data_IF_370825555843
#
_entry.id   IF_370825555843
#
_cell.length_a   1.000
_cell.length_b   1.000
_cell.length_c   1.000
_cell.angle_alpha   90.00
_cell.angle_beta   90.00
_cell.angle_gamma   90.00
#
_symmetry.space_group_name_H-M   'P 1'
#
loop_
_entity.id
_entity.type
_entity.pdbx_description
1 polymer ?
#
# COMPACT_ATOMS: atom_id res chain seq x y z
N UNK A 1 -32.02 -16.66 -13.34
CA UNK A 1 -31.91 -15.47 -13.08
C UNK A 1 -30.13 -15.40 -12.15
N UNK A 2 -28.82 -14.68 -12.70
CA UNK A 2 -27.99 -14.34 -12.05
C UNK A 2 -27.82 -12.87 -11.42
N UNK A 3 -28.16 -12.73 -9.91
CA UNK A 3 -28.53 -11.66 -8.74
C UNK A 3 -26.85 -10.74 -8.91
N UNK A 4 -25.77 -11.31 -9.59
CA UNK A 4 -24.65 -10.37 -9.21
C UNK A 4 -24.78 -8.96 -10.21
N UNK A 5 -24.92 -8.23 -9.97
CA UNK A 5 -25.43 -6.95 -10.68
C UNK A 5 -23.98 -6.45 -10.55
N UNK A 6 -23.11 -6.38 -11.78
CA UNK A 6 -21.92 -5.45 -12.19
C UNK A 6 -22.09 -4.30 -11.30
N UNK A 7 -21.85 -4.01 -10.14
CA UNK A 7 -21.99 -2.39 -10.12
C UNK A 7 -20.46 -2.29 -10.13
N UNK A 8 -20.41 -1.04 -11.05
CA UNK A 8 -19.68 -0.10 -11.48
C UNK A 8 -19.25 0.51 -10.19
N UNK A 9 -18.36 -0.67 -9.26
CA UNK A 9 -17.77 0.44 -7.92
C UNK A 9 -17.54 1.66 -8.12
N UNK A 10 -17.82 2.81 -7.85
CA UNK A 10 -17.31 4.34 -7.86
C UNK A 10 -16.31 3.75 -7.11
N UNK A 11 -14.73 4.16 -8.08
CA UNK A 11 -13.55 3.59 -7.69
C UNK A 11 -12.78 4.51 -6.81
N UNK A 12 -13.61 4.85 -5.49
CA UNK A 12 -12.93 5.60 -4.22
C UNK A 12 -11.55 4.50 -3.68
N UNK A 13 -10.76 5.03 -3.91
CA UNK A 13 -9.64 4.52 -3.26
C UNK A 13 -9.56 4.30 -1.59
N UNK A 14 -9.49 3.01 -1.06
CA UNK A 14 -9.30 3.55 0.12
C UNK A 14 -8.42 3.82 0.82
N UNK A 15 -8.56 4.92 2.07
CA UNK A 15 -7.58 5.51 2.74
C UNK A 15 -6.66 4.14 3.36
N UNK A 16 -6.88 3.24 3.44
CA UNK A 16 -6.54 2.21 4.32
C UNK A 16 -6.25 0.90 3.86
N UNK A 17 -5.49 0.70 3.54
CA UNK A 17 -5.44 -0.66 3.28
C UNK A 17 -4.44 -1.93 4.38
N UNK A 18 -4.67 -3.15 4.00
CA UNK A 18 -4.33 -4.19 4.86
C UNK A 18 -2.87 -4.74 4.04
N UNK A 19 -2.24 -5.47 5.22
CA UNK A 19 -0.54 -5.53 5.00
C UNK A 19 -0.69 -6.69 3.69
N UNK A 20 -2.16 -7.19 3.55
CA UNK A 20 -1.91 -8.33 1.77
C UNK A 20 -1.68 -7.37 1.08
N UNK A 21 -2.57 -6.48 0.77
CA UNK A 21 -3.13 -5.51 -0.14
C UNK A 21 -1.82 -4.40 -0.42
N UNK A 22 -1.34 -3.53 0.35
CA UNK A 22 -0.25 -3.19 0.81
C UNK A 22 1.17 -4.04 0.09
N UNK A 23 1.42 -4.99 0.67
CA UNK A 23 2.70 -5.45 0.22
C UNK A 23 2.81 -6.45 -1.13
N UNK A 24 1.27 -6.53 -2.00
CA UNK A 24 1.26 -6.46 -3.44
C UNK A 24 1.28 -5.55 -4.32
N UNK A 25 0.90 -4.49 -3.88
CA UNK A 25 0.93 -2.85 -4.51
C UNK A 25 2.18 -2.17 -4.39
N UNK A 26 3.45 -3.06 -3.98
CA UNK A 26 4.80 -2.38 -3.09
C UNK A 26 6.04 -4.10 -3.98
N UNK A 27 4.76 -5.04 -4.81
CA UNK A 27 5.84 -5.97 -4.70
C UNK A 27 6.57 -6.58 -4.07
N UNK A 28 6.66 -6.86 -2.62
CA UNK A 28 7.41 -7.18 -1.94
C UNK A 28 6.09 -8.24 -0.93
N UNK A 29 7.60 -8.68 -0.01
CA UNK A 29 7.19 -9.61 1.15
C UNK A 29 6.28 -9.02 2.05
N UNK A 30 5.11 -9.68 3.17
CA UNK A 30 4.42 -8.81 4.12
C UNK A 30 6.12 -8.58 5.60
N UNK A 31 6.14 -9.60 5.73
CA UNK A 31 7.80 -9.11 6.02
C UNK A 31 9.09 -8.10 5.51
N UNK A 32 8.59 -7.64 4.99
CA UNK A 32 9.58 -6.62 4.38
C UNK A 32 8.79 -5.53 4.61
N UNK A 33 7.67 -5.54 4.20
CA UNK A 33 6.80 -4.28 4.51
C UNK A 33 6.16 -4.12 6.15
N UNK A 34 6.46 -4.86 6.54
CA UNK A 34 6.37 -4.45 8.57
C UNK A 34 8.07 -3.91 8.72
N UNK A 35 9.15 -4.41 8.18
CA UNK A 35 10.68 -3.76 8.46
C UNK A 35 10.93 -2.62 7.73
N UNK A 36 9.99 -2.17 6.88
CA UNK A 36 9.55 -0.93 6.33
C UNK A 36 8.97 -0.08 7.58
N UNK A 37 7.50 -0.58 8.04
CA UNK A 37 6.80 0.28 9.44
C UNK A 37 7.72 0.67 10.43
N UNK A 38 8.39 -0.62 10.98
CA UNK A 38 9.32 -0.56 11.92
C UNK A 38 10.52 0.51 11.68
N UNK A 39 11.27 0.96 10.37
CA UNK A 39 11.77 1.93 9.90
C UNK A 39 11.86 2.98 9.54
N UNK A 40 10.06 3.88 10.20
CA UNK A 40 9.02 4.13 9.76
C UNK A 40 9.19 4.89 8.12
N UNK A 41 9.75 4.14 7.63
CA UNK A 41 9.61 4.65 6.11
C UNK A 41 8.35 4.83 5.47
N UNK A 42 7.23 3.67 5.93
CA UNK A 42 5.83 3.43 5.95
C UNK A 42 5.06 3.22 7.35
N UNK A 43 3.97 4.65 7.34
CA UNK A 43 3.19 4.65 8.44
C UNK A 43 2.13 3.64 8.69
N UNK A 44 1.87 2.78 9.64
CA UNK A 44 1.13 1.35 10.15
C UNK A 44 -0.13 2.27 11.39
N UNK A 45 -0.98 2.33 10.96
CA UNK A 45 -1.93 2.48 11.75
C UNK A 45 -3.19 0.83 12.55
N UNK A 46 -2.50 1.23 13.80
CA UNK A 46 -3.36 0.37 14.52
C UNK A 46 -5.18 0.89 14.51
N UNK A 47 -5.96 -0.69 14.02
CA UNK A 47 -7.19 -0.31 14.21
C UNK A 47 -8.04 -1.44 14.71
N UNK A 48 -8.09 -1.40 16.38
CA UNK A 48 -8.11 -2.81 17.22
C UNK A 48 -6.70 -3.95 16.81
N UNK A 49 -7.36 -4.97 16.49
CA UNK A 49 -6.34 -6.33 16.42
C UNK A 49 -5.55 -6.20 14.79
N UNK A 50 -6.16 -5.45 13.78
CA UNK A 50 -6.29 -4.78 12.90
C UNK A 50 -4.56 -3.83 12.43
N UNK A 51 -3.48 -4.33 11.69
CA UNK A 51 -2.82 -3.06 10.90
C UNK A 51 -2.95 -2.96 9.65
N UNK A 52 -2.78 -1.57 9.72
CA UNK A 52 -3.31 -1.08 8.30
C UNK A 52 -3.01 -0.20 8.01
N UNK A 53 -2.31 0.15 6.37
CA UNK A 53 -1.30 1.00 5.72
C UNK A 53 -1.66 2.07 5.11
N UNK A 54 -1.46 2.60 5.38
CA UNK A 54 -1.78 4.39 4.24
C UNK A 54 -1.33 4.35 3.16
N UNK A 55 -2.90 4.04 1.87
CA UNK A 55 -2.53 4.50 0.63
C UNK A 55 -1.62 5.45 -0.06
N UNK A 56 -1.57 6.60 0.45
CA UNK A 56 -0.85 7.68 0.39
C UNK A 56 0.51 7.17 0.70
N UNK A 57 0.41 6.89 1.85
CA UNK A 57 2.29 6.80 1.88
C UNK A 57 2.80 5.67 1.14
N UNK A 58 2.40 4.45 1.17
CA UNK A 58 2.74 3.31 0.04
C UNK A 58 3.21 3.99 -1.49
N UNK A 59 1.84 5.11 -1.26
CA UNK A 59 2.03 5.98 -2.95
C UNK A 59 3.34 7.02 -3.43
N UNK A 60 3.73 7.79 -2.15
CA UNK A 60 5.27 8.97 -1.43
C UNK A 60 6.21 7.69 -1.51
N UNK A 61 6.11 6.73 -1.22
CA UNK A 61 7.36 5.89 -1.01
C UNK A 61 8.03 4.98 -2.28
N UNK A 62 6.37 4.68 -3.67
CA UNK A 62 6.89 4.59 -4.70
C UNK A 62 7.79 5.73 -5.48
N UNK A 63 7.22 6.87 -5.54
CA UNK A 63 7.59 8.42 -6.04
C UNK A 63 8.49 8.25 -5.30
N UNK A 64 9.20 8.12 -4.54
CA UNK A 64 10.68 8.44 -3.67
C UNK A 64 11.74 7.46 -4.01
N UNK A 65 11.58 6.06 -4.08
CA UNK A 65 12.62 5.08 -5.34
C UNK A 65 12.53 5.25 -6.57
N UNK A 66 11.30 6.20 -7.06
CA UNK A 66 11.89 6.18 -8.61
C UNK A 66 12.10 7.01 -9.22
N UNK A 67 12.28 8.53 -8.29
CA UNK A 67 13.31 9.73 -8.27
C UNK A 67 14.75 9.32 -8.22
N UNK A 68 14.56 8.41 -6.62
CA UNK A 68 16.54 7.71 -6.96
C UNK A 68 16.70 7.04 -7.70
N UNK A 69 15.60 6.30 -8.52
CA UNK A 69 16.02 5.17 -10.05
C UNK A 69 16.64 6.31 -10.99
N UNK A 70 15.61 7.71 -10.54
CA UNK A 70 16.33 8.07 -12.12
C UNK A 70 17.69 9.41 -11.83
N UNK A 71 17.33 9.43 -10.54
CA UNK A 71 18.96 10.33 -10.34
C UNK A 71 20.31 9.72 -10.34
N UNK A 72 20.16 8.19 -9.90
CA UNK A 72 21.42 7.94 -9.98
C UNK A 72 21.27 6.81 -11.49
N UNK A 73 21.36 7.87 -12.65
CA UNK A 73 21.09 7.05 -14.12
C UNK A 73 22.54 6.12 -14.16
N UNK A 74 22.09 4.93 -14.86
CA UNK A 74 22.78 3.87 -15.58
C UNK A 74 24.26 4.07 -15.41
#
# INVERSE_FOLDING_TARGET
MSIYRDREEDCVEPLLVDATKAAKLLCISKRYLYSLAERRQISVVAMGRKRLFRLADIHRFIDAQTEEATAAGP
#
